data_IF_397030830434
#
_entry.id   IF_397030830434
#
_cell.length_a   1.000
_cell.length_b   1.000
_cell.length_c   1.000
_cell.angle_alpha   90.00
_cell.angle_beta   90.00
_cell.angle_gamma   90.00
#
_symmetry.space_group_name_H-M   'P 1'
#
loop_
_entity.id
_entity.type
_entity.pdbx_description
1 polymer ?
#
# COMPACT_ATOMS: atom_id res chain seq x y z
N UNK A 1 1.95 -15.18 -44.62
CA UNK A 1 0.51 -14.70 -43.39
C UNK A 1 2.13 -15.01 -42.19
N UNK A 2 2.25 -13.82 -41.58
CA UNK A 2 3.24 -13.92 -40.66
C UNK A 2 2.45 -13.62 -39.18
N UNK A 3 3.21 -14.22 -38.37
CA UNK A 3 2.47 -14.85 -36.95
C UNK A 3 2.26 -13.29 -36.17
N UNK A 4 0.90 -12.66 -36.12
CA UNK A 4 0.34 -11.39 -35.16
C UNK A 4 1.04 -11.61 -33.69
N UNK A 5 2.10 -10.42 -33.15
CA UNK A 5 2.49 -10.53 -32.34
C UNK A 5 1.49 -9.66 -31.22
N UNK A 6 0.92 -10.70 -31.01
CA UNK A 6 0.40 -10.52 -29.59
C UNK A 6 1.24 -9.49 -28.41
N UNK A 7 0.83 -7.98 -28.28
CA UNK A 7 1.20 -7.34 -27.31
C UNK A 7 0.94 -7.79 -25.64
N UNK A 8 1.51 -8.54 -24.76
CA UNK A 8 1.43 -8.92 -23.73
C UNK A 8 0.74 -7.51 -22.89
N UNK A 9 -0.54 -8.07 -22.51
CA UNK A 9 -1.55 -7.49 -22.11
C UNK A 9 -1.02 -7.25 -20.23
N UNK A 10 -1.44 -6.23 -20.15
CA UNK A 10 -0.85 -5.60 -18.87
C UNK A 10 -1.14 -7.03 -17.55
N UNK A 11 0.13 -6.98 -16.89
CA UNK A 11 -0.52 -7.77 -15.94
C UNK A 11 -0.71 -7.13 -14.90
N UNK A 12 -2.18 -7.16 -14.36
CA UNK A 12 -2.73 -6.63 -13.43
C UNK A 12 -2.59 -7.40 -12.40
N UNK A 13 -1.81 -6.62 -11.35
CA UNK A 13 -1.61 -7.49 -9.71
C UNK A 13 -2.67 -7.42 -9.50
N UNK A 14 -3.08 -9.13 -9.20
CA UNK A 14 -4.24 -9.05 -7.97
C UNK A 14 -4.41 -8.59 -7.23
N UNK A 15 -5.43 -8.57 -7.01
CA UNK A 15 -5.80 -7.41 -5.87
C UNK A 15 -6.95 -8.06 -4.73
N UNK A 16 -6.59 -7.84 -3.44
CA UNK A 16 -7.76 -8.63 -3.05
C UNK A 16 -8.29 -7.50 -1.62
N UNK A 17 -9.32 -8.00 -0.80
CA UNK A 17 -10.02 -7.39 0.26
C UNK A 17 -9.72 -8.08 1.06
N UNK A 18 -8.91 -7.76 2.04
CA UNK A 18 -8.60 -8.01 3.52
C UNK A 18 -10.02 -8.26 4.60
N UNK A 19 -10.78 -9.32 5.13
CA UNK A 19 -11.81 -8.84 6.33
C UNK A 19 -10.87 -9.59 7.13
N UNK A 20 -11.46 -8.74 8.25
CA UNK A 20 -10.81 -9.05 9.67
C UNK A 20 -11.59 -8.40 10.55
N UNK A 21 -11.64 -10.04 11.30
CA UNK A 21 -13.21 -9.74 12.33
C UNK A 21 -13.19 -11.37 13.37
N UNK A 22 -14.17 -11.82 14.22
CA UNK A 22 -13.95 -12.72 14.77
C UNK A 22 -13.60 -13.98 14.03
N UNK A 23 -12.74 -15.03 14.44
CA UNK A 23 -12.43 -16.13 13.40
C UNK A 23 -13.99 -17.02 12.99
N UNK A 24 -14.59 -17.56 13.84
CA UNK A 24 -15.68 -18.51 14.04
C UNK A 24 -17.02 -17.65 12.92
N UNK A 25 -16.47 -16.24 13.13
CA UNK A 25 -17.69 -15.45 12.36
C UNK A 25 -17.59 -14.88 10.51
N UNK A 26 -15.86 -14.81 10.98
CA UNK A 26 -15.54 -14.56 9.50
C UNK A 26 -16.29 -15.46 8.49
N UNK A 27 -16.23 -16.45 8.27
CA UNK A 27 -16.41 -17.52 7.01
C UNK A 27 -18.02 -18.12 7.25
N UNK A 28 -18.74 -16.73 8.23
CA UNK A 28 -20.57 -17.08 8.02
C UNK A 28 -21.16 -16.82 6.44
N UNK A 29 -22.11 -17.56 6.34
CA UNK A 29 -22.95 -16.85 5.27
C UNK A 29 -23.34 -15.70 4.44
N UNK A 30 -23.63 -14.81 5.65
CA UNK A 30 -24.45 -13.54 6.29
C UNK A 30 -23.23 -12.53 6.15
N UNK A 31 -21.90 -13.36 6.11
CA UNK A 31 -20.49 -12.43 6.51
C UNK A 31 -20.09 -11.15 5.42
N UNK A 32 -18.77 -10.75 5.71
CA UNK A 32 -18.41 -9.88 5.08
C UNK A 32 -17.79 -10.41 3.69
N UNK A 33 -17.12 -11.12 4.33
CA UNK A 33 -16.06 -12.50 3.31
C UNK A 33 -16.99 -13.05 2.31
N UNK A 34 -17.96 -13.47 3.01
CA UNK A 34 -18.87 -14.13 1.79
C UNK A 34 -19.65 -13.46 0.57
N UNK A 35 -20.39 -12.21 1.30
CA UNK A 35 -20.80 -11.46 0.20
C UNK A 35 -19.96 -11.08 -0.47
N UNK A 36 -18.49 -10.44 -0.03
CA UNK A 36 -17.48 -10.45 -0.93
C UNK A 36 -17.31 -10.88 -2.08
N UNK A 37 -17.15 -12.58 -1.91
CA UNK A 37 -16.82 -13.68 -2.66
C UNK A 37 -18.20 -14.01 -3.78
N UNK A 38 -19.26 -13.52 -3.43
CA UNK A 38 -20.32 -13.53 -4.53
C UNK A 38 -20.15 -12.92 -5.18
N UNK A 39 -19.71 -11.25 -4.75
CA UNK A 39 -19.37 -10.20 -5.89
C UNK A 39 -18.49 -10.51 -6.67
N UNK A 40 -17.30 -11.87 -6.88
CA UNK A 40 -16.50 -12.22 -7.91
C UNK A 40 -15.07 -11.75 -7.01
N UNK A 41 -14.63 -10.49 -5.92
CA UNK A 41 -13.87 -10.12 -5.60
C UNK A 41 -12.89 -11.42 -4.81
N UNK A 42 -11.47 -11.23 -5.00
CA UNK A 42 -10.76 -12.10 -3.94
C UNK A 42 -10.56 -11.43 -2.74
N UNK A 43 -10.99 -12.54 -1.86
CA UNK A 43 -10.78 -12.57 -0.08
C UNK A 43 -10.05 -13.25 0.68
N UNK A 44 -9.19 -12.46 1.72
CA UNK A 44 -8.30 -12.90 2.66
C UNK A 44 -9.11 -12.79 3.91
N UNK A 45 -9.16 -13.20 4.81
CA UNK A 45 -9.55 -13.27 5.98
C UNK A 45 -8.76 -13.22 7.23
N UNK A 46 -9.02 -12.86 8.08
CA UNK A 46 -8.05 -13.05 9.29
C UNK A 46 -8.59 -12.64 10.70
N UNK A 47 -8.31 -13.50 11.74
CA UNK A 47 -8.50 -12.86 12.87
C UNK A 47 -7.97 -11.95 13.35
N UNK A 48 -8.84 -11.18 13.93
CA UNK A 48 -8.58 -9.83 15.00
C UNK A 48 -7.22 -9.71 15.30
N UNK A 49 -6.89 -11.15 15.83
CA UNK A 49 -5.72 -11.59 17.54
C UNK A 49 -4.75 -11.92 16.49
N UNK A 50 -4.64 -12.65 15.35
CA UNK A 50 -3.67 -13.12 14.57
C UNK A 50 -3.01 -12.01 14.01
N UNK A 51 -1.37 -12.24 13.94
CA UNK A 51 -0.25 -11.38 12.78
C UNK A 51 -0.83 -11.08 11.80
N UNK A 52 -0.81 -9.44 11.65
CA UNK A 52 -1.06 -9.22 10.30
C UNK A 52 -0.61 -9.44 8.88
N UNK A 53 0.84 -10.14 9.12
CA UNK A 53 1.46 -10.99 7.95
C UNK A 53 0.70 -11.96 7.39
N UNK A 54 -0.04 -12.44 7.67
CA UNK A 54 -0.84 -13.29 7.46
C UNK A 54 -2.16 -13.14 6.37
N UNK A 55 -2.07 -12.00 6.57
CA UNK A 55 -2.73 -10.88 5.23
C UNK A 55 -1.76 -11.07 4.25
N UNK A 56 -0.67 -10.72 4.06
CA UNK A 56 0.15 -10.97 3.01
C UNK A 56 0.74 -11.97 2.43
N UNK A 57 1.49 -13.32 3.40
CA UNK A 57 1.50 -14.23 3.25
C UNK A 57 0.79 -15.49 2.72
N UNK A 58 0.83 -15.91 1.49
CA UNK A 58 -0.16 -16.84 1.49
C UNK A 58 1.14 -17.87 0.65
N UNK A 59 0.56 -19.27 1.11
CA UNK A 59 1.52 -20.09 0.53
C UNK A 59 2.20 -20.66 -0.85
N UNK A 60 0.99 -20.04 -1.50
CA UNK A 60 1.16 -20.65 -3.12
C UNK A 60 1.28 -19.35 -3.77
N UNK A 61 1.26 -18.19 -3.80
CA UNK A 61 1.40 -16.59 -4.58
C UNK A 61 2.64 -16.68 -4.73
N UNK A 62 2.42 -17.44 -6.28
CA UNK A 62 3.74 -16.90 -7.47
C UNK A 62 3.92 -15.22 -7.63
N UNK A 63 2.88 -14.04 -7.32
CA UNK A 63 2.58 -13.29 -7.57
C UNK A 63 2.46 -12.48 -6.59
N UNK A 64 3.16 -11.26 -6.34
CA UNK A 64 2.79 -10.11 -5.10
C UNK A 64 1.37 -9.72 -5.21
N UNK A 65 0.44 -10.32 -4.14
CA UNK A 65 -1.27 -9.72 -4.31
C UNK A 65 -0.93 -8.53 -3.42
N UNK A 66 -1.87 -7.80 -3.40
CA UNK A 66 -2.01 -6.64 -2.62
C UNK A 66 -3.16 -6.27 -2.22
N UNK A 67 -3.71 -5.90 -0.98
CA UNK A 67 -4.69 -5.31 0.00
C UNK A 67 -5.30 -4.06 -1.31
N UNK A 68 -6.38 -4.00 -1.83
CA UNK A 68 -7.40 -2.80 -2.38
C UNK A 68 -7.79 -2.43 -1.02
N UNK A 69 -8.41 -2.94 -0.35
CA UNK A 69 -9.35 -2.07 1.10
C UNK A 69 -9.13 -3.44 2.55
N UNK A 70 -8.91 -2.67 3.23
CA UNK A 70 -9.81 -3.62 4.74
C UNK A 70 -11.07 -3.46 4.68
N UNK A 71 -11.68 -3.99 5.56
CA UNK A 71 -13.05 -4.64 6.11
C UNK A 71 -12.90 -5.38 7.60
N UNK A 72 -13.26 -4.35 8.66
CA UNK A 72 -12.97 -4.74 10.02
C UNK A 72 -14.64 -5.18 10.44
N UNK A 73 -15.12 -6.37 10.69
CA UNK A 73 -16.49 -7.01 10.87
C UNK A 73 -16.45 -7.09 12.27
N UNK A 74 -16.89 -5.90 13.02
CA UNK A 74 -17.08 -5.67 14.44
C UNK A 74 -18.33 -5.69 15.17
N UNK A 75 -18.85 -5.59 14.16
CA UNK A 75 -20.73 -5.68 14.24
C UNK A 75 -20.93 -4.73 15.85
N UNK A 76 -20.92 -5.80 16.86
CA UNK A 76 -21.08 -5.23 18.29
C UNK A 76 -19.83 -4.79 19.03
N UNK A 77 -18.93 -4.85 18.10
CA UNK A 77 -17.66 -4.63 19.15
C UNK A 77 -16.56 -3.72 18.65
N UNK A 78 -17.24 -2.30 18.08
CA UNK A 78 -15.95 -1.69 17.31
C UNK A 78 -14.71 -1.03 17.80
N UNK A 79 -14.83 -0.93 19.29
CA UNK A 79 -13.25 -0.68 20.18
C UNK A 79 -12.54 -1.95 19.92
N UNK A 80 -12.89 -3.21 19.91
CA UNK A 80 -11.84 -4.25 19.13
C UNK A 80 -11.42 -4.10 17.33
N UNK A 81 -12.58 -3.39 16.98
CA UNK A 81 -11.87 -3.23 15.36
C UNK A 81 -11.02 -1.69 15.26
N UNK A 82 -11.16 -1.08 16.15
CA UNK A 82 -10.25 0.16 16.58
C UNK A 82 -8.86 -0.25 16.91
N UNK A 83 -8.62 -1.31 17.85
CA UNK A 83 -7.85 -2.22 18.41
C UNK A 83 -6.71 -3.20 17.55
N UNK A 84 -7.37 -3.75 16.44
CA UNK A 84 -6.96 -4.43 15.52
C UNK A 84 -6.35 -3.84 14.43
N UNK A 85 -7.17 -2.57 13.87
CA UNK A 85 -6.67 -1.60 12.75
C UNK A 85 -5.57 -0.98 13.55
N UNK A 86 -5.54 -0.32 14.63
CA UNK A 86 -3.90 -0.07 15.03
C UNK A 86 -2.77 -0.73 14.95
N UNK A 87 -3.08 -2.22 15.36
CA UNK A 87 -2.27 -3.59 14.92
C UNK A 87 -1.26 -3.66 13.82
N UNK A 88 -2.49 -3.78 13.17
CA UNK A 88 -2.41 -3.25 11.02
C UNK A 88 -1.26 -2.41 10.80
N UNK A 89 -1.67 -1.38 11.11
CA UNK A 89 -0.99 0.10 10.74
C UNK A 89 0.23 -0.02 11.07
N UNK A 90 0.56 -0.70 11.89
CA UNK A 90 1.92 -1.18 12.40
C UNK A 90 2.91 -1.75 11.50
N UNK A 91 2.48 -2.47 10.38
CA UNK A 91 3.00 -2.90 9.41
C UNK A 91 2.78 -1.92 7.92
N UNK A 92 3.88 -1.67 7.62
CA UNK A 92 4.25 -0.49 6.32
C UNK A 92 3.37 -0.85 5.17
N UNK A 93 3.25 -2.34 4.88
CA UNK A 93 2.57 -2.73 3.74
C UNK A 93 0.40 -1.98 4.11
N UNK A 94 0.43 -1.64 4.90
CA UNK A 94 -1.01 -1.48 5.37
C UNK A 94 -1.25 0.02 5.40
N UNK A 95 -0.02 0.58 5.27
CA UNK A 95 -0.29 2.24 6.05
C UNK A 95 -1.34 3.18 4.85
N UNK A 96 -1.23 2.75 3.63
CA UNK A 96 -2.10 3.28 2.87
C UNK A 96 -3.02 2.73 2.57
N UNK A 97 -3.63 1.67 2.89
CA UNK A 97 -5.17 0.68 3.19
C UNK A 97 -5.97 1.07 3.36
N UNK A 98 -6.87 1.29 2.42
CA UNK A 98 -8.54 2.07 2.52
C UNK A 98 -8.91 0.61 3.99
N UNK A 99 -9.55 1.23 5.07
CA UNK A 99 -10.18 0.80 6.18
C UNK A 99 -11.46 1.21 6.36
N UNK A 100 -12.74 0.09 5.93
CA UNK A 100 -13.78 -0.27 6.18
C UNK A 100 -14.58 -0.31 7.55
N UNK A 101 -15.32 0.05 8.67
CA UNK A 101 -15.52 -0.78 10.05
C UNK A 101 -17.22 -1.19 9.25
N UNK A 102 -17.70 -2.27 9.67
CA UNK A 102 -18.71 -2.99 9.35
C UNK A 102 -19.12 -3.18 10.90
N UNK A 103 -20.27 -2.62 11.39
CA UNK A 103 -21.22 -2.47 13.12
C UNK A 103 -23.00 -2.46 12.50
N UNK A 104 -23.19 -2.90 13.51
CA UNK A 104 -24.79 -2.82 13.27
C UNK A 104 -25.44 -1.54 13.74
N UNK A 105 -26.55 -1.40 13.17
CA UNK A 105 -27.22 0.12 13.45
C UNK A 105 -26.90 0.93 15.39
N UNK A 106 -27.11 -0.18 15.89
CA UNK A 106 -26.78 0.28 17.38
C UNK A 106 -25.65 0.56 17.76
N UNK A 107 -24.71 -0.22 16.92
CA UNK A 107 -23.36 0.34 17.43
C UNK A 107 -23.00 1.69 16.92
N UNK A 108 -23.59 2.71 15.20
CA UNK A 108 -23.03 3.16 14.74
C UNK A 108 -22.10 4.58 15.65
N UNK A 109 -23.26 4.68 16.82
CA UNK A 109 -22.58 6.34 17.65
C UNK A 109 -21.45 5.75 18.20
N UNK A 110 -21.02 4.75 18.21
CA UNK A 110 -19.50 4.47 19.20
C UNK A 110 -18.23 4.36 18.18
N UNK A 111 -18.80 4.81 16.56
CA UNK A 111 -17.42 4.83 15.80
C UNK A 111 -17.06 6.48 16.01
N UNK A 112 -16.15 6.44 16.43
CA UNK A 112 -15.82 7.85 16.18
C UNK A 112 -15.01 8.28 15.31
N UNK A 113 -15.38 9.40 15.14
CA UNK A 113 -14.33 9.72 13.70
C UNK A 113 -12.84 9.79 13.97
N UNK A 114 -12.34 9.53 14.87
CA UNK A 114 -10.99 10.12 15.22
C UNK A 114 -10.75 8.37 15.42
N UNK A 115 -10.96 7.02 15.37
CA UNK A 115 -11.22 5.81 14.80
C UNK A 115 -9.79 5.45 14.36
N UNK A 116 -9.88 5.85 13.03
CA UNK A 116 -8.82 5.64 12.06
C UNK A 116 -9.48 5.41 10.93
N UNK A 117 -10.56 5.04 10.81
CA UNK A 117 -11.57 4.26 9.70
C UNK A 117 -12.08 5.09 8.60
N UNK A 118 -11.86 4.79 7.32
CA UNK A 118 -11.74 5.60 6.45
C UNK A 118 -13.19 6.08 5.98
N UNK A 119 -14.28 4.83 5.97
CA UNK A 119 -15.67 4.68 5.99
C UNK A 119 -16.45 3.88 6.72
N UNK A 120 -17.68 3.33 7.17
CA UNK A 120 -17.97 2.27 7.66
C UNK A 120 -19.39 1.54 6.67
N UNK A 121 -19.96 0.61 7.04
CA UNK A 121 -20.78 0.29 6.67
C UNK A 121 -21.90 -1.09 7.45
N UNK A 122 -23.04 -0.55 7.25
CA UNK A 122 -23.86 -1.70 8.03
C UNK A 122 -24.07 -3.13 8.13
N UNK A 123 -24.58 -3.48 8.97
CA UNK A 123 -24.90 -4.69 8.89
C UNK A 123 -26.48 -5.21 9.53
N UNK A 124 -27.23 -5.52 8.63
CA UNK A 124 -26.96 -6.72 7.38
C UNK A 124 -26.24 -6.33 6.47
N UNK A 125 -25.58 -6.93 5.54
CA UNK A 125 -24.96 -5.73 4.37
C UNK A 125 -25.91 -5.77 3.06
N UNK A 126 -26.28 -4.47 2.32
CA UNK A 126 -26.55 -4.58 1.47
C UNK A 126 -25.05 -4.83 0.17
N UNK A 127 -25.19 -5.98 -0.83
CA UNK A 127 -23.75 -6.21 -1.50
C UNK A 127 -23.69 -4.90 -2.11
N UNK A 128 -24.14 -4.59 -2.89
CA UNK A 128 -24.00 -3.72 -3.99
C UNK A 128 -23.48 -2.48 -2.88
N UNK A 129 -24.05 -1.91 -1.89
CA UNK A 129 -23.74 -0.63 -1.24
C UNK A 129 -21.93 -1.17 -0.79
N UNK A 130 -21.46 -2.76 0.00
CA UNK A 130 -20.34 -2.67 0.89
C UNK A 130 -19.33 -2.78 -0.63
N UNK A 131 -19.67 -3.15 -1.55
CA UNK A 131 -18.53 -3.11 -2.81
C UNK A 131 -18.40 -1.85 -3.10
N UNK A 132 -19.59 -0.86 -3.64
CA UNK A 132 -19.45 0.58 -3.53
C UNK A 132 -18.72 1.17 -2.99
N UNK A 133 -18.77 1.01 -1.10
CA UNK A 133 -18.00 1.41 -0.52
C UNK A 133 -16.75 1.51 -0.76
N UNK A 134 -16.19 0.38 -1.18
CA UNK A 134 -14.72 -0.26 -0.99
C UNK A 134 -14.15 0.29 -2.16
N UNK A 135 -14.98 0.14 -3.79
CA UNK A 135 -14.50 1.05 -4.99
C UNK A 135 -14.31 2.70 -4.49
N UNK A 136 -15.27 3.41 -3.77
CA UNK A 136 -15.07 4.66 -3.63
C UNK A 136 -14.00 4.88 -2.55
N UNK A 137 -13.49 4.09 -1.63
CA UNK A 137 -12.16 4.22 -0.72
C UNK A 137 -11.03 3.91 -2.03
N UNK A 138 -11.08 3.11 -2.68
CA UNK A 138 -10.14 2.90 -3.94
C UNK A 138 -9.79 4.40 -4.85
N UNK A 139 -11.12 4.81 -4.62
CA UNK A 139 -11.45 6.14 -5.62
C UNK A 139 -10.48 7.11 -5.16
N UNK A 140 -11.49 7.95 -3.72
CA UNK A 140 -10.49 8.58 -3.06
C UNK A 140 -9.18 8.42 -3.08
N UNK A 141 -8.26 7.49 -2.53
CA UNK A 141 -7.49 7.14 -2.96
C UNK A 141 -6.39 7.08 -4.03
N UNK A 142 -6.77 6.64 -5.18
CA UNK A 142 -6.27 6.87 -6.24
C UNK A 142 -6.33 8.54 -6.43
N UNK A 143 -7.15 9.12 -5.89
CA UNK A 143 -7.88 10.73 -6.72
C UNK A 143 -6.45 11.93 -6.01
N UNK A 144 -6.71 11.34 -4.31
CA UNK A 144 -5.22 11.67 -3.78
C UNK A 144 -4.44 11.05 -4.26
N UNK A 145 -3.82 10.05 -4.55
CA UNK A 145 -3.03 9.25 -5.69
C UNK A 145 -2.15 10.69 -6.85
N UNK A 146 -2.96 11.53 -7.04
CA UNK A 146 -2.10 12.34 -7.99
C UNK A 146 -1.41 13.35 -6.78
N UNK A 147 -0.93 13.52 -5.60
CA UNK A 147 -0.56 13.47 -4.68
C UNK A 147 1.09 12.88 -4.61
N UNK A 148 0.60 11.51 -5.05
CA UNK A 148 1.85 10.15 -4.89
C UNK A 148 2.24 10.02 -5.78
N UNK A 149 2.24 10.61 -6.90
CA UNK A 149 3.12 10.70 -8.20
C UNK A 149 4.18 11.57 -8.01
N UNK A 150 5.21 10.92 -7.10
CA UNK A 150 6.45 11.83 -7.58
C UNK A 150 7.30 11.95 -8.71
N UNK A 151 7.74 13.05 -9.18
CA UNK A 151 8.53 13.13 -9.98
C UNK A 151 9.54 13.86 -9.52
N UNK A 152 10.84 12.99 -10.03
CA UNK A 152 12.40 13.75 -9.67
C UNK A 152 12.68 13.55 -11.00
N UNK A 153 13.12 14.61 -11.60
CA UNK A 153 13.50 14.85 -12.81
C UNK A 153 13.03 14.25 -14.01
N UNK A 154 13.19 13.22 -14.46
CA UNK A 154 13.14 11.94 -15.53
C UNK A 154 12.58 10.60 -14.95
N UNK A 155 12.65 10.76 -13.25
CA UNK A 155 12.01 9.57 -12.74
C UNK A 155 10.52 9.90 -12.47
N UNK A 156 9.79 8.99 -12.50
CA UNK A 156 8.50 9.21 -12.14
C UNK A 156 8.15 8.00 -11.58
N UNK A 157 7.57 8.23 -10.19
CA UNK A 157 6.94 6.87 -9.00
C UNK A 157 5.80 7.06 -9.43
N UNK A 158 4.63 5.85 -9.26
CA UNK A 158 3.37 5.88 -8.81
C UNK A 158 3.26 5.10 -7.94
N UNK A 159 2.86 5.54 -6.26
CA UNK A 159 3.04 4.79 -5.17
C UNK A 159 1.69 3.93 -5.68
N UNK A 160 0.57 4.23 -6.31
CA UNK A 160 -0.70 3.68 -6.28
C UNK A 160 -0.50 2.83 -7.42
N UNK A 161 0.05 3.04 -8.24
CA UNK A 161 0.20 2.03 -8.80
C UNK A 161 1.34 0.66 -8.54
N UNK A 162 2.02 1.42 -7.88
CA UNK A 162 3.17 0.56 -7.95
C UNK A 162 4.05 0.69 -8.83
N UNK A 163 4.26 1.54 -9.75
CA UNK A 163 4.79 2.15 -11.01
C UNK A 163 6.35 2.72 -11.10
N UNK A 164 6.96 2.80 -11.44
CA UNK A 164 8.18 3.06 -11.85
C UNK A 164 8.49 3.22 -12.97
N UNK A 165 8.82 4.87 -13.81
CA UNK A 165 9.21 4.79 -14.85
C UNK A 165 10.14 5.60 -14.93
N UNK A 166 11.45 5.31 -15.96
CA UNK A 166 12.40 6.66 -16.41
C UNK A 166 12.44 7.31 -17.99
N UNK A 167 11.75 8.16 -18.59
CA UNK A 167 11.73 9.15 -19.47
C UNK A 167 10.32 8.09 -19.83
N UNK A 168 9.08 8.09 -19.60
CA UNK A 168 8.15 7.50 -19.43
C UNK A 168 8.08 5.72 -20.21
N UNK A 169 9.25 5.28 -20.05
CA UNK A 169 9.91 3.76 -19.56
C UNK A 169 9.65 2.79 -18.26
N UNK A 170 8.49 2.15 -18.26
CA UNK A 170 8.23 1.45 -17.13
C UNK A 170 9.60 0.50 -16.74
N UNK A 171 10.09 0.62 -15.48
CA UNK A 171 11.45 -0.20 -14.69
C UNK A 171 10.18 -1.17 -13.82
N UNK A 172 11.26 -2.40 -13.61
CA UNK A 172 10.34 -3.31 -13.03
C UNK A 172 11.40 -3.56 -11.57
N UNK A 173 10.84 -2.90 -10.13
CA UNK A 173 11.61 -3.20 -9.24
C UNK A 173 10.63 -4.14 -8.45
N UNK A 174 11.77 -5.00 -7.45
CA UNK A 174 11.18 -5.58 -6.86
C UNK A 174 10.50 -4.71 -6.05
N UNK A 175 9.27 -5.67 -4.87
CA UNK A 175 8.50 -4.92 -3.72
C UNK A 175 9.31 -4.16 -2.67
N UNK A 176 10.55 -5.37 -2.37
CA UNK A 176 11.66 -4.14 -1.38
C UNK A 176 12.54 -2.61 -1.79
N UNK A 177 12.72 -2.92 -3.21
CA UNK A 177 13.30 -1.93 -4.23
C UNK A 177 12.21 -0.62 -4.17
N UNK A 178 11.30 -1.11 -4.73
CA UNK A 178 10.08 -0.11 -4.78
C UNK A 178 9.80 0.37 -2.82
N UNK A 179 9.60 -0.28 -2.42
CA UNK A 179 9.04 0.48 -0.90
C UNK A 179 10.63 1.30 -0.53
N UNK A 180 11.48 1.22 -0.90
CA UNK A 180 13.05 1.81 -0.19
C UNK A 180 12.44 3.69 -1.41
N UNK A 181 12.75 3.25 -2.73
CA UNK A 181 12.67 4.17 -3.96
C UNK A 181 11.44 4.89 -3.14
N UNK A 182 10.19 4.72 -3.05
CA UNK A 182 8.82 5.27 -2.49
C UNK A 182 9.19 6.03 -1.22
N UNK A 183 10.04 5.51 -0.31
CA UNK A 183 10.25 6.04 1.10
C UNK A 183 11.76 7.29 0.87
N UNK A 184 12.33 7.33 0.10
CA UNK A 184 13.59 8.13 -0.01
C UNK A 184 12.79 9.30 -0.62
N UNK A 185 11.57 9.04 -1.98
CA UNK A 185 10.74 10.08 -2.40
C UNK A 185 10.07 10.81 -1.30
N UNK A 186 8.98 10.62 -0.36
CA UNK A 186 8.67 11.28 0.44
C UNK A 186 9.68 12.10 1.33
N UNK A 187 10.57 11.40 1.50
CA UNK A 187 11.58 12.47 2.24
C UNK A 187 12.83 12.67 1.57
N UNK A 188 12.79 13.14 0.47
CA UNK A 188 13.40 13.70 -0.13
C UNK A 188 13.98 15.03 -0.01
N UNK A 189 15.82 15.51 0.29
CA UNK A 189 15.56 16.53 1.04
C UNK A 189 16.74 15.98 2.44
N UNK A 190 16.08 15.25 2.57
CA UNK A 190 16.59 14.27 3.96
C UNK A 190 17.84 13.71 3.77
N UNK A 191 18.24 13.64 4.89
CA UNK A 191 19.15 12.23 5.06
C UNK A 191 19.07 11.55 5.99
N UNK A 192 18.96 10.05 5.46
CA UNK A 192 18.48 9.27 6.33
C UNK A 192 19.44 7.96 6.71
N UNK A 193 19.72 7.30 7.58
CA UNK A 193 20.43 6.71 8.45
C UNK A 193 19.90 5.18 7.97
N UNK A 194 21.07 4.28 7.72
CA UNK A 194 20.94 2.88 7.21
C UNK A 194 19.77 2.32 8.06
N UNK A 195 20.03 2.63 9.54
CA UNK A 195 19.19 1.70 10.47
C UNK A 195 17.69 2.38 10.28
N UNK A 196 17.42 3.64 10.15
CA UNK A 196 16.25 4.33 10.00
C UNK A 196 15.32 3.12 8.61
N UNK A 197 16.32 3.70 7.88
CA UNK A 197 15.90 2.82 6.50
C UNK A 197 15.44 1.55 6.69
N UNK A 198 16.33 0.34 7.32
CA UNK A 198 15.83 -0.55 7.27
C UNK A 198 14.90 -1.37 8.17
N UNK A 199 14.79 -0.59 9.30
CA UNK A 199 13.62 -0.43 10.23
C UNK A 199 12.08 -0.34 9.59
N UNK A 200 11.88 0.87 8.50
CA UNK A 200 11.21 1.27 7.45
C UNK A 200 10.66 0.25 6.98
N UNK A 201 11.55 -0.06 5.95
CA UNK A 201 11.38 -0.69 4.69
C UNK A 201 10.90 -2.07 5.18
N UNK A 202 11.74 -2.62 5.96
CA UNK A 202 11.99 -4.46 6.42
C UNK A 202 11.35 -4.72 7.58
N UNK A 203 11.06 -3.74 8.38
CA UNK A 203 10.05 -3.78 9.75
C UNK A 203 11.11 -3.65 11.07
N UNK A 204 10.68 -3.63 11.96
CA UNK A 204 11.68 -3.83 13.29
C UNK A 204 11.99 -5.28 13.52
N UNK A 205 11.41 -6.57 12.84
CA UNK A 205 11.78 -7.66 12.88
C UNK A 205 12.71 -7.73 12.17
N UNK A 206 13.31 -8.23 11.50
CA UNK A 206 13.80 -7.99 10.50
C UNK A 206 14.94 -8.33 11.01
N UNK A 207 15.65 -9.22 10.62
CA UNK A 207 17.06 -9.84 11.80
C UNK A 207 18.67 -9.60 10.56
N UNK A 208 18.31 -9.23 9.34
CA UNK A 208 19.28 -8.71 8.51
C UNK A 208 20.01 -7.37 8.64
N UNK A 209 21.24 -6.84 8.51
CA UNK A 209 21.77 -5.78 9.66
C UNK A 209 21.76 -4.72 8.33
N UNK A 210 22.58 -3.27 8.24
CA UNK A 210 22.16 -2.06 7.75
C UNK A 210 22.78 -2.18 6.69
N UNK A 211 23.25 -3.39 6.01
CA UNK A 211 24.23 -3.71 4.56
C UNK A 211 22.89 -4.33 3.91
N UNK A 212 21.61 -4.82 4.39
CA UNK A 212 20.54 -4.62 3.17
C UNK A 212 20.15 -3.69 2.56
N UNK A 213 20.48 -2.41 2.64
CA UNK A 213 19.61 -1.17 2.30
C UNK A 213 20.97 -0.86 1.41
N UNK A 214 22.49 -1.32 1.72
CA UNK A 214 23.58 -1.11 1.01
C UNK A 214 22.95 -1.66 -0.68
N UNK A 215 22.81 -3.04 -0.41
CA UNK A 215 22.72 -4.19 -1.59
C UNK A 215 21.49 -3.45 -2.08
N UNK A 216 20.51 -2.92 -1.83
CA UNK A 216 18.85 -2.49 -2.82
C UNK A 216 19.00 -1.23 -3.25
N UNK A 217 20.05 -0.26 -2.69
CA UNK A 217 20.97 0.89 -3.38
C UNK A 217 21.22 0.79 -4.24
N UNK A 218 22.55 -0.20 -4.42
CA UNK A 218 23.46 -0.69 -5.51
C UNK A 218 22.75 -1.24 -6.47
N UNK A 219 20.99 -1.76 -6.14
CA UNK A 219 20.09 -2.30 -7.44
C UNK A 219 19.36 -1.57 -7.54
N UNK A 220 19.06 -0.74 -7.06
CA UNK A 220 17.92 0.80 -7.28
C UNK A 220 18.78 1.33 -8.25
N UNK A 221 20.30 1.71 -7.99
CA UNK A 221 21.38 2.20 -9.29
C UNK A 221 21.32 1.71 -10.36
N UNK A 222 21.70 0.71 -10.54
CA UNK A 222 21.42 -0.52 -11.19
C UNK A 222 20.61 -0.61 -12.37
N UNK A 223 19.44 -0.37 -11.77
CA UNK A 223 18.05 0.14 -12.89
C UNK A 223 17.51 1.36 -13.03
N UNK A 224 17.88 1.85 -12.52
CA UNK A 224 17.60 3.51 -12.64
C UNK A 224 18.34 4.03 -13.34
N UNK A 225 19.80 4.50 -13.07
CA UNK A 225 21.07 5.10 -13.42
C UNK A 225 21.20 6.49 -12.97
N UNK A 226 21.53 7.24 -14.06
CA UNK A 226 21.44 8.43 -13.57
C UNK A 226 20.53 9.33 -13.45
N UNK A 227 19.24 8.66 -13.64
CA UNK A 227 18.11 9.17 -13.35
C UNK A 227 17.50 9.36 -11.56
N UNK A 228 18.39 7.94 -11.06
CA UNK A 228 18.10 8.35 -9.30
C UNK A 228 19.35 9.58 -8.54
N UNK A 229 18.85 10.36 -8.55
CA UNK A 229 19.73 11.71 -7.74
C UNK A 229 20.11 11.09 -6.22
N UNK A 230 20.40 9.65 -5.86
CA UNK A 230 20.45 9.33 -4.51
C UNK A 230 22.20 9.46 -4.15
N UNK A 231 22.10 10.34 -3.26
CA UNK A 231 22.99 10.60 -2.81
C UNK A 231 24.11 9.44 -1.68
N UNK A 232 25.20 9.40 -1.63
CA UNK A 232 25.96 8.64 -0.34
C UNK A 232 26.68 9.77 0.55
N UNK A 233 26.29 9.29 2.10
CA UNK A 233 26.80 10.07 3.01
C UNK A 233 27.60 9.36 3.57
N UNK A 234 29.02 9.24 3.59
CA UNK A 234 29.85 8.27 4.51
C UNK A 234 29.47 8.41 6.04
N UNK A 235 28.80 7.54 6.46
CA UNK A 235 28.75 7.24 8.22
C UNK A 235 27.12 8.08 8.40
N UNK A 236 26.35 8.55 7.99
CA UNK A 236 25.45 9.37 7.56
C UNK A 236 24.28 8.41 6.97
N UNK A 237 24.56 8.04 5.65
CA UNK A 237 23.00 6.83 5.71
C UNK A 237 23.25 8.06 3.63
N UNK A 238 22.03 7.69 3.37
CA UNK A 238 21.63 8.03 2.13
C UNK A 238 20.70 9.18 2.01
N UNK A 239 20.70 10.51 1.07
CA UNK A 239 19.73 11.82 0.47
C UNK A 239 19.40 11.11 -0.55
N UNK A 240 18.37 11.43 -0.74
CA UNK A 240 17.08 11.77 -2.59
C UNK A 240 17.59 13.57 -2.53
N UNK A 241 18.15 14.00 -3.66
CA UNK A 241 18.32 15.23 -3.66
C UNK A 241 16.51 15.83 -4.03
N UNK A 242 16.08 16.84 -3.82
CA UNK A 242 15.05 17.51 -3.73
C UNK A 242 15.42 18.22 -5.20
N UNK A 243 14.27 18.14 -5.84
CA UNK A 243 14.94 19.06 -7.24
C UNK A 243 15.18 20.44 -7.20
N UNK A 244 15.89 20.90 -7.96
CA UNK A 244 16.00 22.39 -7.74
C UNK A 244 15.56 23.66 -8.29
N UNK A 245 14.05 24.29 -7.29
CA UNK A 245 13.34 25.40 -8.19
C UNK A 245 13.85 25.56 -9.50
N UNK A 246 12.80 25.50 -10.32
CA UNK A 246 12.95 25.79 -11.76
C UNK A 246 13.04 27.51 -11.55
N UNK A 247 14.16 28.24 -11.88
CA UNK A 247 13.99 29.53 -11.78
C UNK A 247 12.53 29.86 -12.43
N UNK A 248 11.40 30.68 -12.16
CA UNK A 248 10.78 31.13 -13.21
C UNK A 248 11.56 31.96 -13.91
N UNK A 249 11.80 31.99 -15.58
CA UNK A 249 12.33 32.67 -16.08
C UNK A 249 11.63 34.50 -16.11
N UNK A 250 11.88 34.89 -15.80
CA UNK A 250 10.99 36.39 -15.75
C UNK A 250 11.26 36.55 -17.54
N UNK A 251 9.72 36.63 -17.39
CA UNK A 251 9.50 37.61 -18.53
C UNK A 251 9.24 38.71 -18.74
N UNK A 252 10.77 38.64 -19.59
CA UNK A 252 10.89 40.45 -20.00
C UNK A 252 9.65 40.94 -20.75
N UNK A 253 9.32 42.25 -19.95
CA UNK A 253 7.75 42.72 -20.78
C UNK A 253 8.19 43.11 -22.37
#
# INVERSE_FOLDING_TARGET
>A
MGPKSGSPKPNRARSYVGVIGHGPLLEREEGAAATLRQLGAMVRTLDMWDDPINLIEAEDDEFEVRPRALVFEALDRPDLAVTALRTIRKEPYFDNVGALIAVTVGQIARVEPSSGFDDFVLHPYVPEELYGRIRALEWRRSEFATEERHKVGQLVIDKAGHEVAVDGRPISLTAKEFALLAYLCERRGKVLSRDHLLARVWGNRYDGGPRTVDIHVRRLRAKLGDALPLETLRGSGYKLRAPEPEERGERDE
#
